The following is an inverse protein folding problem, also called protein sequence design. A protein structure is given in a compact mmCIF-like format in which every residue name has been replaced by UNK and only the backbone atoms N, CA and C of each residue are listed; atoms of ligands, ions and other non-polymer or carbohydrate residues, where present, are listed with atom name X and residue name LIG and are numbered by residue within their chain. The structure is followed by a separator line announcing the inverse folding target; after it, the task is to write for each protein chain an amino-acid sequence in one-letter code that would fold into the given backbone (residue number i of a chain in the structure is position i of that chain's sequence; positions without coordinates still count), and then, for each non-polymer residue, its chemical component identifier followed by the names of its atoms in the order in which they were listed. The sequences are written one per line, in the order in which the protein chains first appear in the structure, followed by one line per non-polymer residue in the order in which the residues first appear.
data_IF_250540215902
#
_entry.id   IF_250540215902
#
_cell.length_a   1.000
_cell.length_b   1.000
_cell.length_c   1.000
_cell.angle_alpha   90.00
_cell.angle_beta   90.00
_cell.angle_gamma   90.00
#
_symmetry.space_group_name_H-M   'P 1'
#
loop_
_entity.id
_entity.type
_entity.pdbx_description
1 polymer ?
#
# COMPACT_ATOMS: atom_id res chain seq x y z
N UNK A 1 -24.02 -10.11 -12.35
CA UNK A 1 -24.23 -9.34 -10.86
C UNK A 1 -25.02 -8.08 -10.37
N UNK A 2 -25.58 -8.40 -9.46
CA UNK A 2 -27.06 -7.83 -8.64
C UNK A 2 -26.19 -6.91 -7.96
N UNK A 3 -27.46 -5.66 -8.88
CA UNK A 3 -26.47 -4.12 -7.85
C UNK A 3 -27.05 -4.34 -6.15
N UNK A 4 -28.49 -5.22 -5.79
CA UNK A 4 -28.98 -5.18 -4.90
C UNK A 4 -28.23 -5.97 -3.53
N UNK A 5 -27.68 -7.06 -4.50
CA UNK A 5 -26.57 -8.04 -3.84
C UNK A 5 -25.29 -7.56 -3.38
N UNK A 6 -24.87 -6.70 -4.45
CA UNK A 6 -23.48 -5.32 -3.96
C UNK A 6 -24.09 -4.70 -2.73
N UNK A 7 -25.09 -4.19 -2.62
CA UNK A 7 -25.52 -3.06 -1.97
C UNK A 7 -25.95 -3.69 -0.41
N UNK A 8 -26.12 -4.70 -0.51
CA UNK A 8 -26.40 -5.45 0.86
C UNK A 8 -25.20 -6.07 1.58
N UNK A 9 -23.99 -6.16 0.54
CA UNK A 9 -22.79 -6.44 1.79
C UNK A 9 -21.93 -5.51 1.67
N UNK A 10 -21.97 -4.31 1.03
CA UNK A 10 -21.45 -2.71 1.70
C UNK A 10 -22.22 -2.61 2.74
N UNK A 11 -22.94 -2.90 3.09
CA UNK A 11 -24.03 -2.85 4.37
C UNK A 11 -23.65 -3.44 5.60
N UNK A 12 -23.39 -5.16 5.62
CA UNK A 12 -22.96 -5.71 6.03
C UNK A 12 -21.72 -5.83 6.87
N UNK A 13 -21.29 -6.46 5.69
CA UNK A 13 -19.71 -7.57 5.13
C UNK A 13 -18.85 -6.90 4.60
N UNK A 14 -19.07 -5.83 4.61
CA UNK A 14 -18.30 -4.60 3.76
C UNK A 14 -16.80 -5.01 3.08
N UNK A 15 -17.07 -5.18 1.48
CA UNK A 15 -15.71 -5.75 0.66
C UNK A 15 -15.19 -4.66 0.75
N UNK A 16 -15.75 -3.06 1.15
CA UNK A 16 -14.81 -1.91 1.11
C UNK A 16 -14.15 -2.03 2.38
N UNK A 17 -14.31 -2.14 3.40
CA UNK A 17 -13.99 -2.34 5.06
C UNK A 17 -12.49 -3.31 4.81
N UNK A 18 -12.74 -4.72 3.99
CA UNK A 18 -12.08 -5.56 3.64
C UNK A 18 -10.55 -5.36 2.95
N UNK A 19 -11.25 -4.47 1.96
CA UNK A 19 -9.75 -3.95 0.94
C UNK A 19 -9.37 -2.96 1.92
N UNK A 20 -9.86 -1.99 2.46
CA UNK A 20 -8.95 -0.94 3.51
C UNK A 20 -7.78 -1.55 4.41
N UNK A 21 -7.98 -2.78 4.89
CA UNK A 21 -7.47 -3.55 5.79
C UNK A 21 -5.86 -3.15 5.43
N UNK A 22 -6.12 -3.47 3.82
CA UNK A 22 -4.77 -3.79 3.43
C UNK A 22 -4.07 -2.89 2.63
N UNK A 23 -5.14 -1.04 2.29
CA UNK A 23 -4.24 -0.25 1.86
C UNK A 23 -4.84 0.95 2.41
N UNK A 24 -5.81 0.73 3.50
CA UNK A 24 -5.97 2.04 4.45
C UNK A 24 -5.36 3.00 4.68
N UNK A 25 -5.33 3.58 5.92
CA UNK A 25 -4.22 4.43 6.58
C UNK A 25 -3.34 5.50 5.65
N UNK A 26 -2.60 6.16 6.48
CA UNK A 26 -2.15 7.34 5.73
C UNK A 26 -0.69 6.82 4.95
N UNK A 27 -0.52 5.28 5.35
CA UNK A 27 1.48 5.01 4.68
C UNK A 27 1.00 4.29 3.89
N UNK A 28 0.10 2.82 3.86
CA UNK A 28 -0.11 1.93 3.27
C UNK A 28 0.17 1.70 1.81
N UNK A 29 -0.62 2.37 1.23
CA UNK A 29 -0.40 2.70 -0.36
C UNK A 29 1.30 3.00 -0.54
N UNK A 30 1.43 4.27 -0.22
CA UNK A 30 2.85 4.59 -0.47
C UNK A 30 3.71 3.13 -0.05
N UNK A 31 3.54 2.55 0.98
CA UNK A 31 4.83 1.62 1.29
C UNK A 31 4.67 0.36 0.07
N UNK A 32 3.44 0.09 -0.19
CA UNK A 32 3.30 -0.98 -1.27
C UNK A 32 3.62 -0.71 -2.32
N UNK A 33 3.29 1.07 -2.94
CA UNK A 33 3.76 1.49 -4.43
C UNK A 33 5.30 1.94 -4.13
N UNK A 34 5.92 1.70 -3.35
CA UNK A 34 7.57 2.34 -3.55
C UNK A 34 8.00 0.68 -3.95
N UNK A 35 7.26 -0.72 -3.62
CA UNK A 35 7.71 -2.02 -3.67
C UNK A 35 7.20 -2.65 -4.69
N UNK A 36 6.65 -1.42 -5.89
CA UNK A 36 5.93 -1.78 -7.38
C UNK A 36 7.01 -2.79 -7.97
N UNK A 37 8.30 -2.18 -8.64
CA UNK A 37 8.59 -3.07 -9.37
C UNK A 37 9.72 -3.14 -8.83
N UNK A 38 10.24 -3.17 -7.61
CA UNK A 38 11.64 -4.04 -7.19
C UNK A 38 11.94 -4.12 -5.44
N UNK A 39 12.16 -4.96 -4.80
CA UNK A 39 12.91 -5.10 -3.63
C UNK A 39 13.01 -3.48 -3.08
N UNK A 40 12.66 -3.44 -2.18
CA UNK A 40 13.39 -2.41 -1.49
C UNK A 40 13.97 -3.06 0.28
N UNK A 41 15.20 -1.78 0.62
CA UNK A 41 15.48 -1.83 2.14
C UNK A 41 15.12 -1.15 2.85
N UNK A 42 14.57 -1.38 4.39
CA UNK A 42 14.10 -0.41 5.08
C UNK A 42 14.57 1.12 5.10
N UNK A 43 15.55 1.31 4.89
CA UNK A 43 16.15 2.87 4.73
C UNK A 43 15.68 3.82 3.49
N UNK A 44 15.15 2.75 2.34
CA UNK A 44 15.00 3.37 0.85
C UNK A 44 13.47 3.33 0.89
N UNK A 45 12.32 2.21 2.16
CA UNK A 45 11.60 2.46 2.46
C UNK A 45 11.02 3.71 3.17
N UNK A 46 11.92 4.51 4.12
CA UNK A 46 11.89 5.23 4.90
C UNK A 46 11.70 6.81 4.04
N UNK A 47 12.77 6.49 3.03
CA UNK A 47 13.67 7.67 1.99
C UNK A 47 11.94 7.90 1.21
N UNK A 48 11.47 7.08 0.43
CA UNK A 48 10.16 6.86 -0.54
C UNK A 48 9.21 7.31 0.28
N UNK A 49 8.88 6.96 1.75
CA UNK A 49 6.99 7.36 1.77
C UNK A 49 7.49 8.18 3.48
N UNK A 50 7.85 9.59 2.17
CA UNK A 50 8.25 11.13 3.06
C UNK A 50 7.04 11.28 4.12
N UNK A 51 7.88 11.03 5.49
CA UNK A 51 7.28 12.10 6.67
C UNK A 51 7.24 11.03 7.78
N UNK A 52 7.28 9.31 6.97
CA UNK A 52 7.46 8.33 7.73
C UNK A 52 7.88 8.63 9.49
N UNK A 53 7.73 7.82 10.44
CA UNK A 53 9.01 8.01 11.01
C UNK A 53 9.49 6.08 11.11
N UNK A 54 10.38 6.02 11.72
CA UNK A 54 11.06 4.73 11.93
C UNK A 54 9.90 3.88 12.87
N UNK A 55 9.44 4.03 13.48
CA UNK A 55 8.35 3.28 14.06
C UNK A 55 6.63 2.83 13.79
N UNK A 56 6.88 3.86 12.81
CA UNK A 56 5.48 3.80 12.25
C UNK A 56 5.92 3.06 10.95
N UNK A 57 6.78 3.09 10.08
CA UNK A 57 7.26 1.77 9.24
C UNK A 57 6.92 1.08 9.69
N UNK A 58 7.99 0.59 10.67
CA UNK A 58 8.13 -0.82 11.45
C UNK A 58 6.56 -1.12 11.62
N UNK A 59 6.25 -0.79 12.19
CA UNK A 59 4.90 -1.23 12.68
C UNK A 59 3.98 -1.75 11.18
N UNK A 60 3.94 -0.42 10.42
CA UNK A 60 2.91 -1.09 9.28
C UNK A 60 3.84 -1.86 8.33
N UNK A 61 5.62 -2.46 8.40
CA UNK A 61 6.08 -3.35 7.55
C UNK A 61 5.43 -4.62 8.67
N UNK A 62 5.12 -5.03 9.95
CA UNK A 62 4.62 -6.05 10.05
C UNK A 62 3.47 -6.48 10.18
N UNK A 63 2.62 -5.15 10.10
CA UNK A 63 1.30 -5.58 9.82
C UNK A 63 1.08 -5.89 8.40
N UNK A 64 1.87 -5.46 7.29
CA UNK A 64 1.41 -5.82 5.76
C UNK A 64 1.85 -6.81 5.89
N UNK A 65 3.01 -8.09 6.55
CA UNK A 65 3.70 -8.82 6.41
C UNK A 65 2.19 -9.85 7.02
N UNK A 66 1.87 -9.57 8.03
CA UNK A 66 1.20 -10.76 8.60
C UNK A 66 -0.11 -10.78 7.97
N UNK A 67 -0.61 -9.92 6.88
CA UNK A 67 -1.48 -10.13 6.46
C UNK A 67 -1.38 -10.49 4.76
N UNK A 68 0.00 -10.88 4.54
CA UNK A 68 0.42 -11.61 3.16
C UNK A 68 0.54 -10.93 2.35
N UNK A 69 0.80 -9.46 2.55
CA UNK A 69 0.92 -8.36 1.32
C UNK A 69 2.60 -8.21 1.24
N UNK A 70 3.12 -8.21 2.35
CA UNK A 70 4.82 -7.79 1.69
C UNK A 70 5.52 -9.55 2.54
N UNK A 71 6.90 -9.70 2.21
CA UNK A 71 7.92 -10.67 2.02
C UNK A 71 9.02 -9.51 2.71
N UNK A 72 9.26 -10.41 3.83
CA UNK A 72 10.80 -9.98 4.32
C UNK A 72 11.60 -11.07 4.09
N UNK A 73 12.80 -10.60 3.61
CA UNK A 73 13.72 -11.52 3.65
C UNK A 73 15.55 -11.31 3.88
N UNK A 74 15.58 -12.29 5.00
CA UNK A 74 16.80 -11.89 5.58
C UNK A 74 18.32 -12.64 5.06
N UNK A 75 19.21 -11.97 4.47
CA UNK A 75 20.48 -12.25 3.63
C UNK A 75 21.53 -12.50 4.94
N UNK A 76 21.78 -14.05 5.37
CA UNK A 76 22.97 -14.32 6.27
C UNK A 76 24.67 -13.79 5.46
N UNK A 77 24.93 -12.52 5.31
CA UNK A 77 26.01 -11.87 5.22
C UNK A 77 26.75 -10.93 5.56
N UNK A 78 27.78 -10.26 5.79
CA UNK A 78 28.88 -9.37 6.18
C UNK A 78 28.67 -7.75 5.06
N UNK A 79 27.62 -7.36 5.30
CA UNK A 79 27.10 -6.80 6.40
C UNK A 79 25.86 -7.01 6.19
N UNK A 80 25.28 -7.71 7.45
CA UNK A 80 23.67 -8.51 7.20
C UNK A 80 22.81 -7.56 6.15
N UNK A 81 21.68 -8.15 5.19
CA UNK A 81 21.01 -7.81 4.46
C UNK A 81 19.33 -7.59 4.80
N UNK A 82 18.53 -6.97 4.76
CA UNK A 82 17.08 -7.50 4.86
C UNK A 82 16.49 -6.55 3.89
N UNK A 83 15.57 -7.34 2.62
CA UNK A 83 14.76 -6.38 2.10
C UNK A 83 13.71 -7.14 1.97
N UNK A 84 12.58 -5.99 1.44
CA UNK A 84 11.18 -6.06 1.73
C UNK A 84 10.39 -6.17 0.26
N UNK A 85 9.94 -7.16 -0.19
CA UNK A 85 9.05 -7.03 -1.18
C UNK A 85 7.65 -7.53 -1.69
N UNK A 86 6.81 -7.37 -2.22
CA UNK A 86 5.97 -7.31 -2.31
C UNK A 86 5.48 -9.20 -2.82
N UNK A 87 4.71 -9.75 -1.88
CA UNK A 87 4.23 -11.09 -2.31
C UNK A 87 3.03 -11.39 -3.73
N UNK A 88 2.95 -12.64 -3.84
CA UNK A 88 1.64 -12.41 -5.55
C UNK A 88 0.64 -11.80 -4.75
N UNK A 89 0.16 -11.54 -3.90
CA UNK A 89 -1.23 -11.45 -3.07
C UNK A 89 -0.81 -9.55 -3.09
N UNK A 90 0.25 -9.10 -2.37
CA UNK A 90 0.30 -7.81 -2.37
C UNK A 90 0.34 -6.96 -4.07
N UNK A 91 0.95 -8.08 -5.14
CA UNK A 91 1.05 -7.38 -6.52
C UNK A 91 -0.28 -7.26 -7.04
N UNK A 92 -1.36 -8.04 -6.52
CA UNK A 92 -2.74 -7.62 -6.99
C UNK A 92 -3.26 -6.45 -6.53
N UNK A 93 -2.59 -5.83 -5.46
CA UNK A 93 -2.93 -4.50 -5.27
C UNK A 93 -2.28 -3.76 -6.12
N UNK A 94 -1.41 -3.41 -6.64
CA UNK A 94 -1.47 -2.57 -7.43
C UNK A 94 -1.61 -2.10 -8.82
N UNK A 95 -2.96 -2.57 -9.44
CA UNK A 95 -3.72 -2.10 -10.38
C UNK A 95 -4.68 -0.92 -9.87
N UNK A 96 -4.97 -1.65 -8.74
CA UNK A 96 -5.93 -0.91 -7.75
C UNK A 96 -5.23 0.36 -6.99
N UNK A 97 -4.38 0.36 -6.81
CA UNK A 97 -3.49 1.66 -6.37
C UNK A 97 -3.24 2.67 -7.78
N UNK A 98 -2.58 2.25 -8.54
CA UNK A 98 -2.71 2.67 -10.33
C UNK A 98 -3.81 3.33 -10.03
N UNK A 99 -4.79 3.17 -10.04
CA UNK A 99 -6.31 3.48 -10.23
C UNK A 99 -6.50 4.84 -9.12
N UNK A 100 -5.84 4.60 -7.84
CA UNK A 100 -5.97 5.52 -6.98
C UNK A 100 -4.96 6.57 -7.40
N UNK A 101 -3.69 6.48 -8.04
CA UNK A 101 -2.75 7.33 -7.78
C UNK A 101 -3.31 8.32 -8.99
N UNK A 102 -3.87 7.37 -10.27
CA UNK A 102 -4.11 8.13 -11.53
C UNK A 102 -5.69 9.01 -11.07
N UNK A 103 -6.32 8.98 -10.48
CA UNK A 103 -7.65 9.56 -9.58
C UNK A 103 -6.73 10.63 -9.13
N UNK A 104 -6.13 10.58 -8.40
CA UNK A 104 -5.44 11.40 -7.53
C UNK A 104 -5.11 12.58 -8.16
N UNK A 105 -3.99 12.24 -9.37
CA UNK A 105 -3.43 13.47 -9.98
C UNK A 105 -4.30 14.57 -10.96
N UNK A 106 -5.52 13.55 -11.24
CA UNK A 106 -6.34 14.01 -11.86
C UNK A 106 -7.03 14.76 -11.58
N UNK A 107 -7.90 14.96 -10.33
CA UNK A 107 -8.31 15.74 -8.99
C UNK A 107 -7.67 16.75 -9.21
N UNK A 108 -6.63 16.56 -8.93
CA UNK A 108 -5.23 17.54 -8.16
C UNK A 108 -5.35 19.08 -9.09
N UNK A 109 -5.06 18.15 -10.31
CA UNK A 109 -4.83 19.23 -11.34
C UNK A 109 -6.09 19.82 -11.80
N UNK A 110 -7.35 19.72 -11.70
CA UNK A 110 -8.65 19.91 -12.04
C UNK A 110 -8.97 21.32 -11.20
N UNK A 111 -8.29 20.78 -9.61
CA UNK A 111 -8.81 21.33 -8.39
C UNK A 111 -8.04 22.52 -8.52
N UNK A 112 -6.79 22.20 -8.65
CA UNK A 112 -5.55 23.69 -9.20
C UNK A 112 -5.79 24.89 -10.25
N UNK A 113 -6.21 24.43 -11.49
CA UNK A 113 -6.95 24.65 -12.18
C UNK A 113 -8.11 25.59 -12.13
N UNK A 114 -9.15 24.92 -11.25
CA UNK A 114 -10.60 25.34 -10.68
C UNK A 114 -10.48 26.57 -9.66
N UNK A 115 -9.57 26.23 -8.65
CA UNK A 115 -8.76 26.83 -7.83
C UNK A 115 -8.46 28.44 -8.24
N UNK A 116 -8.13 28.51 -8.97
CA UNK A 116 -7.29 30.19 -9.99
C UNK A 116 -8.93 31.25 -10.49
#
# INVERSE_FOLDING_TARGET
MKINILHEELLKSCPVQHSLKFIGGKWRIGIIWSMKTTCRRFGELKRDVLGITEKMLIQELRHLESLGIVCRTAYYEIPPKVEYSLTERGRTLIPLIENIVSWGYSDMDKNEVGAK
#
